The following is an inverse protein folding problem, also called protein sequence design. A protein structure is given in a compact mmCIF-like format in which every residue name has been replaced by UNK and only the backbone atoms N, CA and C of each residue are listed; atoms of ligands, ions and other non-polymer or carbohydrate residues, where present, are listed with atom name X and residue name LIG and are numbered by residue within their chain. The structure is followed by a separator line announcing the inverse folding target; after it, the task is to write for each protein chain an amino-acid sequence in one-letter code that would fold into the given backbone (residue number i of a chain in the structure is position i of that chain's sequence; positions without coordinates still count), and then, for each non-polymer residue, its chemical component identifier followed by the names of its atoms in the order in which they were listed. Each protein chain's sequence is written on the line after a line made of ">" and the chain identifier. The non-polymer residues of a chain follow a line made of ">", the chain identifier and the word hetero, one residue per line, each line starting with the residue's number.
data_IF_962900717354
#
_entry.id   IF_962900717354
#
_cell.length_a   1.000
_cell.length_b   1.000
_cell.length_c   1.000
_cell.angle_alpha   90.00
_cell.angle_beta   90.00
_cell.angle_gamma   90.00
#
_symmetry.space_group_name_H-M   'P 1'
#
loop_
_entity.id
_entity.type
_entity.pdbx_description
1 polymer ?
#
# COMPACT_ATOMS: atom_id res chain seq x y z
N UNK A 1 -11.78 8.15 8.63
CA UNK A 1 -11.11 8.82 7.65
C UNK A 1 -9.71 9.38 7.53
N UNK A 2 -8.97 8.50 6.80
CA UNK A 2 -7.25 8.84 6.42
C UNK A 2 -7.32 10.24 6.22
N UNK A 3 -6.55 10.72 7.21
CA UNK A 3 -6.25 12.32 7.37
C UNK A 3 -6.27 13.09 5.89
N UNK A 4 -7.10 13.89 5.32
CA UNK A 4 -6.97 15.11 4.44
C UNK A 4 -5.95 14.37 3.49
N UNK A 5 -5.93 14.50 2.00
CA UNK A 5 -5.22 14.50 1.13
C UNK A 5 -4.50 16.18 0.69
N UNK A 6 -3.19 16.34 1.06
CA UNK A 6 -2.55 17.67 0.76
C UNK A 6 -1.34 17.28 -0.30
N UNK A 7 -1.18 18.62 -0.80
CA UNK A 7 0.10 18.37 -1.86
C UNK A 7 1.17 17.59 -1.47
N UNK A 8 1.85 17.40 0.30
CA UNK A 8 2.38 16.46 0.69
C UNK A 8 2.34 14.93 0.46
N UNK A 9 1.38 14.43 0.60
CA UNK A 9 0.59 13.22 -0.06
C UNK A 9 0.56 12.54 -1.33
N UNK A 10 0.44 14.27 -2.56
CA UNK A 10 1.05 13.69 -3.88
C UNK A 10 1.86 13.37 -4.26
N UNK A 11 3.03 13.70 -3.46
CA UNK A 11 4.25 13.70 -3.75
C UNK A 11 4.49 11.99 -3.13
N UNK A 12 3.84 11.43 -2.51
CA UNK A 12 4.57 9.95 -2.05
C UNK A 12 4.08 9.08 -3.69
N UNK A 13 4.42 7.80 -3.20
CA UNK A 13 4.20 7.05 -4.59
C UNK A 13 3.44 5.88 -3.32
N UNK A 14 2.39 5.12 -4.12
CA UNK A 14 1.40 4.16 -3.57
C UNK A 14 1.66 3.59 -4.76
N UNK A 15 1.67 2.09 -3.27
CA UNK A 15 1.35 0.60 -3.91
C UNK A 15 0.70 -0.35 -2.91
N UNK A 16 0.07 -0.51 -4.14
CA UNK A 16 -1.12 -2.38 -3.41
C UNK A 16 0.28 -3.28 -3.42
N UNK A 17 0.23 -3.89 -2.67
CA UNK A 17 0.80 -5.28 -2.66
C UNK A 17 -0.10 -6.53 -1.77
N UNK A 18 -0.12 -7.70 -3.22
CA UNK A 18 -1.10 -8.79 -3.01
C UNK A 18 -0.38 -9.71 -1.68
N UNK A 19 -0.99 -10.12 -0.98
CA UNK A 19 -0.74 -10.96 -0.29
C UNK A 19 0.28 -12.29 -0.55
N UNK A 20 -0.74 -12.87 -1.79
CA UNK A 20 -0.25 -13.94 -2.88
C UNK A 20 0.85 -13.75 -3.46
N UNK A 21 1.13 -12.27 -3.79
CA UNK A 21 2.55 -12.40 -4.60
C UNK A 21 2.99 -10.60 -4.07
N UNK A 22 3.66 -10.99 -2.78
CA UNK A 22 4.12 -9.51 -2.42
C UNK A 22 5.61 -8.78 -3.30
N UNK A 23 6.14 -9.94 -4.11
CA UNK A 23 7.25 -9.42 -4.65
C UNK A 23 6.76 -8.35 -6.18
N UNK A 24 5.67 -8.34 -6.18
CA UNK A 24 4.94 -7.66 -7.58
C UNK A 24 4.41 -6.35 -6.81
N UNK A 25 5.16 -5.45 -6.09
CA UNK A 25 3.74 -4.03 -5.99
C UNK A 25 3.60 -3.13 -7.09
N UNK A 26 2.18 -3.43 -6.84
CA UNK A 26 1.13 -2.53 -8.11
C UNK A 26 1.50 -0.86 -8.11
N UNK A 27 2.29 0.08 -7.95
CA UNK A 27 2.12 1.20 -8.45
C UNK A 27 0.78 1.60 -8.99
N UNK A 28 0.41 2.82 -7.94
CA UNK A 28 -0.73 3.75 -7.89
C UNK A 28 -0.59 4.98 -8.33
N UNK A 29 -1.14 5.87 -9.20
CA UNK A 29 -0.96 6.80 -9.39
C UNK A 29 -1.62 8.06 -9.11
N UNK A 30 -2.15 8.02 -7.96
CA UNK A 30 -3.07 8.49 -7.37
C UNK A 30 -3.17 10.46 -7.86
N UNK A 31 -2.48 10.75 -8.49
CA UNK A 31 -2.57 12.05 -8.71
C UNK A 31 -3.02 12.15 -9.54
N UNK A 32 -3.13 11.33 -10.72
CA UNK A 32 -3.37 11.30 -12.14
C UNK A 32 -5.45 11.17 -11.82
N UNK A 33 -5.84 10.09 -10.73
CA UNK A 33 -7.11 9.73 -10.50
C UNK A 33 -7.58 11.26 -9.88
N UNK A 34 -7.36 11.97 -9.47
CA UNK A 34 -7.60 12.90 -8.64
C UNK A 34 -7.26 14.58 -9.63
N UNK A 35 -6.51 14.62 -10.36
CA UNK A 35 -5.98 15.67 -10.93
C UNK A 35 -7.07 15.71 -11.90
N UNK A 36 -7.43 14.29 -12.98
CA UNK A 36 -8.07 14.27 -14.43
C UNK A 36 -9.17 13.24 -13.98
N UNK A 37 -9.71 12.95 -12.80
CA UNK A 37 -10.76 11.62 -12.81
C UNK A 37 -10.64 10.34 -13.87
N UNK A 38 -9.24 10.36 -13.97
CA UNK A 38 -9.28 8.96 -14.74
C UNK A 38 -8.73 7.73 -13.68
N UNK A 39 -10.04 6.95 -13.74
CA UNK A 39 -10.13 5.77 -13.01
C UNK A 39 -9.38 4.16 -13.29
N UNK A 40 -8.89 4.53 -14.43
CA UNK A 40 -7.98 2.96 -14.93
C UNK A 40 -7.01 2.57 -14.47
N UNK A 41 -6.55 3.09 -12.98
CA UNK A 41 -5.94 2.91 -11.83
C UNK A 41 -6.62 2.40 -10.99
N UNK A 42 -7.89 2.38 -10.60
CA UNK A 42 -8.63 1.73 -9.45
C UNK A 42 -8.59 0.48 -9.04
N UNK A 43 -7.83 0.29 -8.49
CA UNK A 43 -7.83 -1.30 -8.20
C UNK A 43 -8.40 -1.35 -7.25
N UNK A 44 -9.25 -3.21 -7.64
CA UNK A 44 -9.68 -3.56 -6.03
C UNK A 44 -9.10 -4.44 -5.47
N UNK A 45 -9.30 -3.95 -4.06
CA UNK A 45 -8.29 -4.41 -2.62
C UNK A 45 -9.03 -5.86 -2.58
N UNK A 46 -8.34 -6.75 -2.26
CA UNK A 46 -8.97 -7.79 -1.24
C UNK A 46 -8.50 -7.93 -0.13
N UNK A 47 -8.75 -8.99 0.37
CA UNK A 47 -8.99 -9.30 1.87
C UNK A 47 -6.84 -9.39 2.44
N UNK A 48 -6.20 -9.47 2.94
CA UNK A 48 -4.82 -9.19 3.09
C UNK A 48 -4.22 -8.54 2.42
N UNK A 49 -4.60 -7.63 1.36
CA UNK A 49 -3.59 -6.32 0.18
C UNK A 49 -3.71 -5.56 1.64
N UNK A 50 -2.07 -5.01 1.33
CA UNK A 50 -1.33 -3.99 1.72
C UNK A 50 -1.02 -2.92 0.82
N UNK A 51 -1.91 -1.45 1.38
CA UNK A 51 -0.89 -0.29 0.71
C UNK A 51 -0.49 0.34 1.56
N UNK A 52 0.75 0.50 0.72
CA UNK A 52 1.89 0.66 1.21
C UNK A 52 2.56 2.49 0.37
N UNK A 53 2.60 3.09 1.51
CA UNK A 53 3.19 4.80 1.19
C UNK A 53 4.28 5.06 1.49
N UNK A 54 5.09 5.14 0.01
CA UNK A 54 6.98 6.06 -0.02
C UNK A 54 6.34 7.23 -0.63
N UNK A 55 7.98 7.94 0.49
CA UNK A 55 8.63 9.47 0.12
C UNK A 55 9.23 9.10 -0.96
N UNK A 56 10.56 8.14 -1.53
CA UNK A 56 11.71 8.07 -1.69
C UNK A 56 10.96 7.24 -2.91
N UNK A 57 10.30 6.59 -3.77
CA UNK A 57 10.24 5.93 -4.54
C UNK A 57 10.64 4.62 -4.68
N UNK A 58 11.69 4.11 -3.19
CA UNK A 58 12.41 2.89 -3.39
C UNK A 58 11.57 2.09 -2.37
N UNK A 59 10.97 0.65 -2.99
CA UNK A 59 10.09 -0.45 -2.21
C UNK A 59 11.48 -1.63 -1.76
N UNK A 60 11.88 -2.44 -0.86
CA UNK A 60 12.98 -3.12 -0.26
C UNK A 60 12.01 -3.80 0.10
N UNK A 61 10.90 -5.03 -0.37
CA UNK A 61 10.28 -5.83 0.34
C UNK A 61 10.95 -6.72 1.43
N UNK A 62 11.87 -6.94 1.42
CA UNK A 62 12.53 -7.73 2.81
C UNK A 62 12.60 -6.79 4.02
N UNK A 63 13.10 -5.53 3.62
CA UNK A 63 13.83 -4.54 4.73
C UNK A 63 12.04 -3.77 5.39
N UNK A 64 11.50 -3.13 4.06
CA UNK A 64 10.24 -2.30 4.37
C UNK A 64 9.19 -3.04 4.48
N UNK A 65 8.49 -4.32 4.26
CA UNK A 65 7.28 -4.99 4.15
C UNK A 65 7.46 -5.91 4.79
N UNK A 66 8.10 -6.99 4.43
CA UNK A 66 8.30 -8.63 5.52
C UNK A 66 8.26 -8.10 7.15
N UNK A 67 9.13 -7.01 7.69
CA UNK A 67 8.51 -7.16 9.31
C UNK A 67 7.17 -6.79 9.58
N UNK A 68 6.26 -5.70 9.06
CA UNK A 68 5.13 -5.08 9.00
C UNK A 68 4.14 -6.72 9.09
N UNK A 69 4.36 -7.12 8.08
CA UNK A 69 3.59 -7.96 7.22
C UNK A 69 3.67 -9.56 8.67
N UNK A 70 4.62 -9.98 9.08
CA UNK A 70 5.15 -10.71 9.79
C UNK A 70 4.53 -10.29 11.29
N UNK A 71 4.70 -9.46 11.76
CA UNK A 71 4.14 -8.69 12.90
C UNK A 71 2.87 -8.55 12.74
N UNK A 72 1.77 -8.29 12.18
CA UNK A 72 0.58 -8.44 12.30
C UNK A 72 -0.17 -9.76 11.88
N UNK A 73 0.47 -10.70 11.76
CA UNK A 73 0.15 -12.12 11.66
C UNK A 73 0.35 -12.73 12.64
N UNK A 74 1.49 -12.54 13.44
CA UNK A 74 1.63 -13.13 14.28
C UNK A 74 0.52 -12.61 15.74
N UNK A 75 0.41 -10.72 15.95
CA UNK A 75 -0.65 -10.45 16.76
C UNK A 75 -1.87 -11.12 16.50
N UNK A 76 -2.21 -11.26 15.36
CA UNK A 76 -3.54 -11.60 14.53
C UNK A 76 -3.77 -12.89 15.31
N UNK A 77 -2.49 -13.83 15.55
CA UNK A 77 -2.54 -14.96 16.06
C UNK A 77 -3.27 -14.78 17.53
N UNK A 78 -2.30 -14.56 17.73
CA UNK A 78 -1.98 -14.53 19.88
C UNK A 78 -3.34 -14.05 20.44
N UNK A 79 -4.03 -12.91 19.58
CA UNK A 79 -5.42 -12.77 20.30
C UNK A 79 -6.70 -13.90 19.51
N UNK A 80 -6.14 -14.55 18.84
CA UNK A 80 -7.38 -16.02 18.68
C UNK A 80 -6.95 -17.05 19.58
N UNK A 81 -6.43 -17.15 20.31
CA UNK A 81 -6.13 -18.08 21.66
C UNK A 81 -6.35 -17.54 22.88
#
# INVERSE_FOLDING_TARGET
>A
AAGSFNWDTAKKKIYLIHQDNPEKPIPINLNRMLQTGDMSENYIMREGDVLYLTKNSRINFARDIAPILTGAYMVSRIGKD
#
